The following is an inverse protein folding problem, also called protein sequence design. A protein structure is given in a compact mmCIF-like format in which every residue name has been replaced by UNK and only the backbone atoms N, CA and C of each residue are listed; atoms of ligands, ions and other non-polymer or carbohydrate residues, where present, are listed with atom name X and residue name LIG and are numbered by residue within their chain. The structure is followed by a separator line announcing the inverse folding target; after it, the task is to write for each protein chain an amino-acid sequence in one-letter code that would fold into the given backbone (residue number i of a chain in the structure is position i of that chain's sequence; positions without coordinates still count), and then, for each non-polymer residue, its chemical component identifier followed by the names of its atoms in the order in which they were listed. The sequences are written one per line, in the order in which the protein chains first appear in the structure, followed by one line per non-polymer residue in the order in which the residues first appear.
data_IF_117408980536
#
_entry.id   IF_117408980536
#
_cell.length_a   1.000
_cell.length_b   1.000
_cell.length_c   1.000
_cell.angle_alpha   90.00
_cell.angle_beta   90.00
_cell.angle_gamma   90.00
#
_symmetry.space_group_name_H-M   'P 1'
#
loop_
_entity.id
_entity.type
_entity.pdbx_description
1 polymer ?
#
# COMPACT_ATOMS: atom_id res chain seq x y z
N UNK A 1 52.08 11.89 -34.48
CA UNK A 1 52.89 11.27 -33.03
C UNK A 1 50.80 10.84 -32.52
N UNK A 2 50.89 9.76 -32.54
CA UNK A 2 49.07 8.86 -31.38
C UNK A 2 49.56 8.60 -30.32
N UNK A 3 49.32 10.03 -29.77
CA UNK A 3 49.03 9.57 -27.90
C UNK A 3 47.85 8.78 -27.62
N UNK A 4 48.92 7.62 -27.38
CA UNK A 4 47.91 6.13 -26.74
C UNK A 4 47.64 6.90 -25.30
N UNK A 5 46.61 7.17 -25.24
CA UNK A 5 45.95 6.91 -24.02
C UNK A 5 46.19 5.62 -22.98
N UNK A 6 47.12 5.27 -21.95
CA UNK A 6 47.29 4.63 -21.54
C UNK A 6 46.25 4.09 -20.47
N UNK A 7 45.37 2.43 -20.23
CA UNK A 7 44.69 2.78 -19.14
C UNK A 7 45.23 3.23 -17.42
N UNK A 8 46.70 3.43 -17.33
CA UNK A 8 46.48 4.02 -16.01
C UNK A 8 46.64 5.32 -15.96
N UNK A 9 47.20 5.80 -17.34
CA UNK A 9 46.39 7.85 -17.25
C UNK A 9 45.56 7.42 -17.19
N UNK A 10 44.46 6.72 -17.40
CA UNK A 10 42.76 7.09 -17.95
C UNK A 10 42.29 6.65 -15.88
N UNK A 11 42.88 5.76 -15.65
CA UNK A 11 42.21 5.39 -14.64
C UNK A 11 42.69 6.72 -13.45
N UNK A 12 44.00 6.95 -13.08
CA UNK A 12 44.75 8.17 -12.65
C UNK A 12 43.78 9.68 -13.04
N UNK A 13 43.24 9.77 -14.06
CA UNK A 13 42.64 11.27 -15.08
C UNK A 13 41.15 11.19 -13.94
N UNK A 14 40.65 9.86 -14.24
CA UNK A 14 39.19 9.69 -13.83
C UNK A 14 39.20 9.57 -11.78
N UNK A 15 40.08 9.13 -11.11
CA UNK A 15 40.08 9.26 -10.15
C UNK A 15 40.37 11.08 -9.29
N UNK A 16 40.79 11.62 -10.12
CA UNK A 16 40.96 13.42 -9.46
C UNK A 16 39.75 14.24 -9.86
N UNK A 17 38.99 13.35 -10.72
CA UNK A 17 37.89 13.88 -11.25
C UNK A 17 36.88 13.33 -10.35
N UNK A 18 36.44 12.32 -9.61
CA UNK A 18 35.43 11.86 -8.49
C UNK A 18 36.02 12.82 -7.17
N UNK A 19 36.77 13.48 -6.73
CA UNK A 19 37.32 13.66 -5.68
C UNK A 19 36.50 15.44 -5.37
N UNK A 20 35.85 15.92 -6.73
CA UNK A 20 35.33 17.24 -7.02
C UNK A 20 33.96 17.39 -6.73
N UNK A 21 33.21 16.15 -7.12
CA UNK A 21 31.57 15.85 -6.95
C UNK A 21 31.33 15.36 -5.51
N UNK A 22 31.50 15.15 -4.87
CA UNK A 22 31.18 14.96 -3.18
C UNK A 22 30.16 16.16 -2.51
N UNK A 23 29.13 15.43 -3.33
CA UNK A 23 28.31 16.72 -2.79
C UNK A 23 27.44 16.29 -1.55
N UNK A 24 27.25 17.20 -0.50
CA UNK A 24 26.70 16.55 0.81
C UNK A 24 25.40 15.67 0.70
N UNK A 25 25.97 14.32 1.56
CA UNK A 25 24.33 13.79 1.26
C UNK A 25 23.12 14.17 2.24
N UNK A 26 22.49 14.78 1.13
CA UNK A 26 20.97 15.20 1.60
C UNK A 26 20.69 14.15 2.67
N UNK A 27 20.66 14.53 3.97
CA UNK A 27 19.82 13.30 4.85
C UNK A 27 18.56 13.95 4.59
N UNK A 28 17.54 13.23 4.31
CA UNK A 28 16.03 13.26 3.77
C UNK A 28 15.75 13.03 5.53
N UNK A 29 15.01 14.40 5.55
CA UNK A 29 14.09 14.50 7.06
C UNK A 29 13.15 14.17 6.39
N UNK A 30 12.35 12.73 7.08
CA UNK A 30 10.79 12.23 7.11
C UNK A 30 10.28 13.36 7.60
N UNK A 31 8.80 13.77 7.29
CA UNK A 31 7.95 14.55 7.20
C UNK A 31 7.21 14.19 8.51
N UNK A 32 7.15 15.20 10.04
CA UNK A 32 6.19 15.11 10.77
C UNK A 32 5.18 14.52 10.48
N UNK A 33 4.54 13.19 10.56
CA UNK A 33 3.08 12.90 10.61
C UNK A 33 2.20 13.51 11.46
N UNK A 34 1.01 14.52 10.63
CA UNK A 34 0.38 15.49 11.08
C UNK A 34 -1.24 14.92 10.80
N UNK A 35 -1.34 13.34 11.23
CA UNK A 35 -3.09 13.50 10.72
C UNK A 35 -3.09 12.67 11.50
N UNK A 36 -4.72 12.05 11.26
CA UNK A 36 -4.93 10.20 11.82
C UNK A 36 -4.75 9.42 10.97
N UNK A 37 -3.91 8.26 11.05
CA UNK A 37 -4.03 6.54 10.59
C UNK A 37 -5.03 6.06 10.73
N UNK A 38 -5.84 5.91 9.36
CA UNK A 38 -7.48 5.37 9.11
C UNK A 38 -7.30 3.86 9.46
N UNK A 39 -7.79 3.10 10.15
CA UNK A 39 -7.34 1.25 10.39
C UNK A 39 -8.52 1.04 9.69
N UNK A 40 -8.07 0.01 8.85
CA UNK A 40 -9.20 -1.01 7.90
C UNK A 40 -9.00 -2.33 8.57
N UNK A 41 -9.60 -2.97 8.32
CA UNK A 41 -9.34 -4.51 8.70
C UNK A 41 -10.05 -5.11 7.05
N UNK A 42 -9.49 -6.50 6.67
CA UNK A 42 -9.79 -7.39 5.72
C UNK A 42 -11.04 -7.61 5.68
N UNK A 43 -12.35 -7.92 4.91
CA UNK A 43 -13.40 -8.45 5.34
C UNK A 43 -13.40 -9.75 5.47
N UNK A 44 -12.51 -10.45 4.79
CA UNK A 44 -11.80 -12.43 4.77
C UNK A 44 -11.01 -12.43 6.14
N UNK A 45 -10.24 -11.43 7.22
CA UNK A 45 -9.77 -11.69 8.43
C UNK A 45 -11.25 -11.79 9.37
N UNK A 46 -12.39 -11.42 9.28
CA UNK A 46 -13.65 -11.46 10.39
C UNK A 46 -14.28 -12.81 9.80
N UNK A 47 -13.61 -14.02 10.87
CA UNK A 47 -14.18 -14.98 10.64
C UNK A 47 -15.30 -15.38 11.28
N UNK A 48 -16.07 -14.70 12.09
CA UNK A 48 -17.15 -14.99 12.57
C UNK A 48 -18.46 -15.30 11.16
N UNK A 49 -19.08 -16.41 11.56
CA UNK A 49 -20.38 -16.81 10.91
C UNK A 49 -21.72 -15.82 11.23
N UNK A 50 -21.92 -14.68 10.57
CA UNK A 50 -23.08 -13.53 10.80
C UNK A 50 -23.57 -13.43 9.87
N UNK A 51 -24.45 -12.17 9.24
CA UNK A 51 -24.96 -11.41 8.39
C UNK A 51 -24.04 -10.49 8.30
N UNK A 52 -23.55 -9.80 6.84
CA UNK A 52 -22.60 -8.99 6.66
C UNK A 52 -23.17 -7.28 7.54
N UNK A 53 -24.01 -6.95 7.74
CA UNK A 53 -24.12 -5.99 8.34
C UNK A 53 -23.99 -6.07 9.50
N UNK A 54 -24.35 -7.03 10.15
CA UNK A 54 -23.75 -7.27 11.59
C UNK A 54 -22.03 -7.42 11.82
N UNK A 55 -21.61 -8.13 10.96
CA UNK A 55 -19.84 -7.79 10.45
C UNK A 55 -19.55 -6.63 10.67
N UNK A 56 -19.89 -5.90 9.52
CA UNK A 56 -19.39 -4.73 9.97
C UNK A 56 -20.00 -3.81 10.73
N UNK A 57 -20.68 -3.96 11.36
CA UNK A 57 -21.61 -3.15 12.70
C UNK A 57 -20.06 -3.68 13.86
N UNK A 58 -20.14 -4.82 14.12
CA UNK A 58 -18.97 -5.54 14.46
C UNK A 58 -17.49 -4.64 14.15
N UNK A 59 -17.30 -4.46 13.37
CA UNK A 59 -16.10 -3.86 13.02
C UNK A 59 -16.03 -2.55 13.47
N UNK A 60 -16.91 -1.70 13.13
CA UNK A 60 -17.06 -0.41 13.80
C UNK A 60 -16.97 -0.22 14.94
N UNK A 61 -17.97 -1.16 15.95
CA UNK A 61 -18.05 -1.19 17.28
C UNK A 61 -16.72 -1.61 18.06
N UNK A 62 -15.63 -2.77 17.06
CA UNK A 62 -14.39 -2.39 17.72
C UNK A 62 -13.25 -1.21 17.08
N UNK A 63 -13.88 -0.12 16.93
CA UNK A 63 -13.19 1.12 16.50
C UNK A 63 -12.08 1.05 15.21
N UNK A 64 -12.23 0.26 14.16
CA UNK A 64 -11.63 0.07 13.56
C UNK A 64 -12.80 1.59 12.52
N UNK A 65 -11.44 2.64 11.54
CA UNK A 65 -11.97 3.10 10.95
C UNK A 65 -12.38 2.99 9.08
N UNK A 66 -12.51 1.64 9.19
CA UNK A 66 -12.87 1.19 7.58
C UNK A 66 -12.54 -0.24 7.54
N UNK A 67 -13.41 -0.77 6.14
CA UNK A 67 -12.92 -2.43 6.02
C UNK A 67 -12.34 -2.20 4.35
N UNK A 68 -12.06 -3.13 4.30
CA UNK A 68 -11.65 -3.98 2.39
C UNK A 68 -11.75 -5.08 2.51
N UNK A 69 -12.86 -5.11 1.56
CA UNK A 69 -13.20 -6.37 0.60
C UNK A 69 -12.26 -6.74 -0.33
N UNK A 70 -12.57 -7.85 -0.94
CA UNK A 70 -11.55 -8.46 -1.46
C UNK A 70 -12.19 -8.07 -3.19
N UNK A 71 -11.53 -8.16 -4.46
CA UNK A 71 -12.39 -7.61 -5.86
C UNK A 71 -12.98 -9.08 -6.62
N UNK A 72 -12.65 -9.90 -5.69
CA UNK A 72 -12.86 -11.62 -6.24
C UNK A 72 -14.09 -11.40 -5.40
N UNK A 73 -15.03 -10.90 -4.58
CA UNK A 73 -16.38 -11.02 -3.69
C UNK A 73 -17.02 -11.60 -4.74
N UNK A 74 -18.07 -12.67 -4.40
CA UNK A 74 -18.80 -13.32 -5.67
C UNK A 74 -17.83 -14.35 -7.17
N UNK A 75 -16.41 -14.44 -7.23
CA UNK A 75 -16.57 -15.35 -7.95
C UNK A 75 -15.89 -16.66 -7.59
N UNK A 76 -15.76 -16.85 -6.75
CA UNK A 76 -15.34 -18.30 -5.43
C UNK A 76 -15.69 -17.96 -4.26
N UNK A 77 -17.02 -18.88 -3.81
CA UNK A 77 -17.66 -19.07 -2.37
C UNK A 77 -17.68 -18.41 -1.47
N UNK A 78 -18.18 -16.60 -1.55
CA UNK A 78 -18.54 -15.59 -1.21
C UNK A 78 -20.08 -15.27 -1.33
N UNK A 79 -21.05 -15.53 -0.80
CA UNK A 79 -22.38 -15.01 -1.04
C UNK A 79 -22.78 -13.87 -1.18
N UNK A 80 -22.20 -12.87 -1.37
CA UNK A 80 -22.36 -11.64 -1.05
C UNK A 80 -21.70 -10.77 -2.60
N UNK A 81 -22.40 -10.23 -3.39
CA UNK A 81 -21.96 -9.09 -3.77
C UNK A 81 -21.14 -7.95 -3.67
N UNK A 82 -20.53 -7.33 -4.74
CA UNK A 82 -19.58 -6.30 -4.30
C UNK A 82 -21.29 -4.66 -4.09
N UNK A 83 -22.22 -4.98 -4.82
CA UNK A 83 -23.22 -4.12 -4.78
C UNK A 83 -23.93 -3.97 -3.14
N UNK A 84 -24.11 -5.74 -2.93
CA UNK A 84 -24.54 -5.59 -1.18
C UNK A 84 -23.61 -5.16 -0.35
N UNK A 85 -22.63 -5.68 -0.57
CA UNK A 85 -21.77 -5.08 0.56
C UNK A 85 -20.85 -3.58 0.55
N UNK A 86 -21.38 -2.51 -0.65
CA UNK A 86 -21.09 -1.09 -0.53
C UNK A 86 -22.61 -1.41 0.15
N UNK A 87 -23.89 -1.45 -0.01
CA UNK A 87 -24.74 -1.01 0.13
C UNK A 87 -24.95 -1.14 2.65
N UNK A 88 -24.36 -2.56 2.28
CA UNK A 88 -24.09 -2.61 3.90
C UNK A 88 -23.63 -1.88 4.39
N UNK A 89 -22.14 -1.61 3.75
CA UNK A 89 -21.17 -0.14 4.49
C UNK A 89 -21.57 1.04 4.94
N UNK A 90 -22.30 1.79 3.54
CA UNK A 90 -22.82 2.47 3.85
C UNK A 90 -23.97 2.72 4.39
N UNK A 91 -25.01 1.53 5.07
CA UNK A 91 -25.76 1.61 5.94
C UNK A 91 -25.12 1.67 7.22
N UNK A 92 -24.57 1.12 7.78
CA UNK A 92 -23.29 0.51 8.86
C UNK A 92 -22.56 2.08 9.08
N UNK A 93 -22.86 2.97 7.94
CA UNK A 93 -21.45 3.87 8.18
C UNK A 93 -19.89 3.34 8.38
N UNK A 94 -19.25 2.59 7.69
CA UNK A 94 -18.32 2.14 7.59
C UNK A 94 -17.72 1.90 6.22
N UNK A 95 -16.35 2.73 6.15
CA UNK A 95 -16.38 3.30 4.50
C UNK A 95 -15.51 2.17 4.55
N UNK A 96 -15.41 2.07 2.65
CA UNK A 96 -14.42 0.99 2.46
C UNK A 96 -13.31 1.91 2.23
N UNK A 97 -12.06 1.65 2.69
CA UNK A 97 -10.91 2.24 2.86
C UNK A 97 -9.91 1.59 1.27
N UNK A 98 -10.22 0.53 0.62
CA UNK A 98 -9.85 0.01 -0.56
C UNK A 98 -10.10 -1.37 -0.65
N UNK A 99 -10.04 -1.59 -1.77
CA UNK A 99 -10.08 -3.29 -1.90
C UNK A 99 -9.61 -3.77 -2.89
N UNK A 100 -9.27 -5.45 -2.29
CA UNK A 100 -7.94 -6.28 -1.48
C UNK A 100 -8.34 -7.22 -3.35
N UNK A 101 -7.03 -6.96 -4.18
CA UNK A 101 -7.03 -8.11 -6.03
C UNK A 101 -5.50 -8.34 -5.77
N UNK A 102 -5.16 -9.70 -5.12
CA UNK A 102 -4.25 -10.22 -4.60
C UNK A 102 -4.39 -11.43 -5.55
N UNK A 103 -5.52 -12.36 -5.68
CA UNK A 103 -5.97 -13.71 -5.89
C UNK A 103 -5.91 -13.86 -7.40
N UNK A 104 -6.38 -12.73 -7.96
CA UNK A 104 -6.50 -13.02 -9.31
C UNK A 104 -6.55 -11.70 -10.17
N UNK A 105 -5.12 -11.00 -10.16
CA UNK A 105 -5.25 -9.83 -10.85
C UNK A 105 -5.48 -9.89 -12.25
N UNK A 106 -6.12 -8.79 -12.59
CA UNK A 106 -6.21 -8.68 -14.35
C UNK A 106 -4.56 -8.28 -14.85
#
# INVERSE_FOLDING_TARGET
MNNCVSRRSFLAATATAATLSVAPAKIARAGQFTGKIKKAVKYGMVQDDMPIEDKLRMVKDLGYDGIEPQASHGKRHLDVTAAEFARAAEKVDLPIHGVINSDDPD
#
